data_IF_201736354064
#
_entry.id   IF_201736354064
#
_cell.length_a   1.000
_cell.length_b   1.000
_cell.length_c   1.000
_cell.angle_alpha   90.00
_cell.angle_beta   90.00
_cell.angle_gamma   90.00
#
_symmetry.space_group_name_H-M   'P 1'
#
loop_
_entity.id
_entity.type
_entity.pdbx_description
1 polymer ?
#
# COMPACT_ATOMS: atom_id res chain seq x y z
N UNK A 1 -10.24 21.08 -7.77
CA UNK A 1 -9.21 19.87 -8.54
C UNK A 1 -8.58 19.83 -7.26
N UNK A 2 -8.73 18.92 -6.76
CA UNK A 2 -7.14 18.74 -6.01
C UNK A 2 -5.96 18.83 -6.99
N UNK A 3 -4.93 19.01 -6.56
CA UNK A 3 -3.71 18.73 -7.09
C UNK A 3 -2.75 17.20 -6.61
N UNK A 4 -2.31 16.56 -7.60
CA UNK A 4 -1.36 15.24 -7.49
C UNK A 4 -1.11 15.44 -5.93
N UNK A 5 -0.17 16.08 -5.65
CA UNK A 5 0.58 16.88 -4.49
C UNK A 5 -0.67 16.06 -3.13
N UNK A 6 -1.19 16.73 -3.36
CA UNK A 6 -2.80 16.31 -2.35
C UNK A 6 -3.02 15.04 -2.07
N UNK A 7 -3.31 14.79 -3.23
CA UNK A 7 -4.02 12.87 -3.48
C UNK A 7 -2.83 12.25 -2.84
N UNK A 8 -1.14 12.83 -3.05
CA UNK A 8 -0.58 11.39 -2.61
C UNK A 8 -0.69 11.61 -1.16
N UNK A 9 -0.68 13.08 -0.57
CA UNK A 9 -0.54 13.28 0.78
C UNK A 9 -1.45 12.92 1.59
N UNK A 10 -3.04 12.58 0.99
CA UNK A 10 -3.99 12.04 1.53
C UNK A 10 -3.58 10.50 1.88
N UNK A 11 -3.42 10.24 1.04
CA UNK A 11 -3.27 8.80 0.77
C UNK A 11 -2.26 8.51 1.56
N UNK A 12 -1.31 8.64 1.78
CA UNK A 12 0.48 8.92 2.51
C UNK A 12 -0.61 8.69 4.08
N UNK A 13 -1.23 9.55 4.50
CA UNK A 13 -2.11 10.02 5.78
C UNK A 13 -3.09 8.63 6.35
N UNK A 14 -3.72 8.36 5.21
CA UNK A 14 -5.15 7.25 5.07
C UNK A 14 -4.23 5.47 5.45
N UNK A 15 -2.69 5.67 4.69
CA UNK A 15 -1.66 4.52 5.02
C UNK A 15 -1.39 4.63 6.83
N UNK A 16 -1.13 5.86 6.85
CA UNK A 16 -0.32 6.17 8.57
C UNK A 16 -1.64 6.23 9.33
N UNK A 17 -3.07 6.07 8.76
CA UNK A 17 -3.96 5.69 9.81
C UNK A 17 -4.45 4.47 10.02
N UNK A 18 -4.24 3.58 8.60
CA UNK A 18 -4.54 1.87 8.87
C UNK A 18 -3.66 0.90 9.62
N UNK A 19 -1.98 1.35 8.88
CA UNK A 19 -0.97 0.35 9.43
C UNK A 19 -0.56 0.90 10.75
N UNK A 20 -0.69 2.19 11.38
CA UNK A 20 -0.16 2.97 12.32
C UNK A 20 1.51 2.98 11.95
N UNK A 21 1.82 3.14 10.85
CA UNK A 21 3.00 3.17 10.18
C UNK A 21 3.24 4.57 9.92
N UNK A 22 4.56 5.07 9.56
CA UNK A 22 4.97 6.30 8.96
C UNK A 22 4.65 6.23 7.41
N UNK A 23 3.39 6.35 6.64
CA UNK A 23 3.41 5.92 5.03
C UNK A 23 4.64 6.62 4.11
N UNK A 24 4.76 7.35 4.71
CA UNK A 24 6.56 8.24 3.85
C UNK A 24 7.42 7.35 3.63
N UNK A 25 7.33 6.34 4.68
CA UNK A 25 8.99 5.65 4.91
C UNK A 25 8.55 4.48 3.42
N UNK A 26 6.81 3.74 3.23
CA UNK A 26 6.74 2.97 2.71
C UNK A 26 6.37 3.32 1.15
N UNK A 27 6.35 4.59 0.66
CA UNK A 27 6.01 5.40 -0.31
C UNK A 27 7.22 4.81 -1.40
N UNK A 28 6.90 4.24 -2.42
CA UNK A 28 8.04 4.09 -3.56
C UNK A 28 8.13 5.70 -4.38
N UNK A 29 9.21 6.30 -4.45
CA UNK A 29 8.98 7.59 -4.83
C UNK A 29 8.97 7.93 -6.06
N UNK A 30 9.59 6.49 -7.01
CA UNK A 30 10.02 6.77 -8.16
C UNK A 30 8.55 6.53 -8.71
N UNK A 31 7.76 5.64 -8.46
CA UNK A 31 6.30 5.41 -9.17
C UNK A 31 5.91 6.26 -8.96
N UNK A 32 5.83 6.87 -7.74
CA UNK A 32 5.16 7.98 -7.06
C UNK A 32 5.24 9.04 -7.97
N UNK A 33 6.08 9.81 -9.00
CA UNK A 33 6.87 10.80 -9.31
C UNK A 33 6.10 10.41 -10.28
N UNK A 34 6.48 9.07 -11.41
CA UNK A 34 5.98 8.36 -12.61
C UNK A 34 4.67 8.45 -13.11
N UNK A 35 4.27 7.91 -12.09
CA UNK A 35 2.31 7.89 -11.99
C UNK A 35 1.64 8.93 -11.76
N UNK A 36 2.36 10.20 -11.13
CA UNK A 36 1.47 10.91 -10.05
C UNK A 36 0.35 10.53 -8.83
N UNK A 37 0.62 9.36 -8.76
CA UNK A 37 -0.37 8.54 -7.74
C UNK A 37 0.58 7.89 -6.50
N UNK A 38 0.20 7.70 -5.53
CA UNK A 38 0.67 7.14 -4.01
C UNK A 38 1.16 5.46 -4.38
N UNK A 39 2.36 5.51 -4.45
CA UNK A 39 2.67 3.94 -4.70
C UNK A 39 3.43 3.36 -3.40
N UNK A 40 3.16 2.11 -3.44
CA UNK A 40 3.43 1.29 -1.97
C UNK A 40 4.85 0.93 -2.71
N UNK A 41 6.06 0.76 -1.63
CA UNK A 41 6.96 -0.22 -1.78
C UNK A 41 6.73 -1.11 -1.23
N UNK A 42 5.93 -2.25 -1.79
CA UNK A 42 5.58 -3.65 -1.11
C UNK A 42 6.52 -4.41 -0.66
N UNK A 43 7.81 -4.30 -1.81
CA UNK A 43 8.86 -5.20 -0.56
C UNK A 43 9.07 -5.01 0.48
N UNK A 44 9.65 -3.30 0.65
CA UNK A 44 9.92 -2.78 1.97
C UNK A 44 8.60 -2.83 3.23
N UNK A 45 7.43 -3.02 2.68
CA UNK A 45 5.89 -3.74 3.86
C UNK A 45 6.37 -4.94 3.68
N UNK A 46 6.58 -5.85 2.91
CA UNK A 46 6.61 -7.16 3.16
C UNK A 46 7.65 -7.41 4.33
N UNK A 47 8.96 -6.99 3.86
CA UNK A 47 10.45 -7.33 4.97
C UNK A 47 10.05 -6.54 6.24
N UNK A 48 9.13 -5.55 6.27
CA UNK A 48 8.83 -4.85 7.73
C UNK A 48 8.29 -5.59 8.67
N UNK A 49 6.82 -6.00 7.80
CA UNK A 49 6.07 -7.21 8.29
C UNK A 49 6.54 -8.68 9.21
N UNK A 50 7.65 -9.53 7.79
CA UNK A 50 8.69 -10.31 8.03
C UNK A 50 9.14 -9.99 9.77
N UNK A 51 9.92 -8.97 9.74
CA UNK A 51 10.93 -8.26 10.61
C UNK A 51 9.97 -8.18 12.32
N UNK A 52 8.91 -7.65 12.18
CA UNK A 52 8.56 -6.92 13.22
C UNK A 52 6.89 -7.23 13.60
N UNK A 53 6.31 -7.71 12.75
CA UNK A 53 5.31 -8.38 13.21
C UNK A 53 5.33 -10.29 12.86
N UNK A 54 6.24 -10.90 12.73
CA UNK A 54 6.51 -12.22 12.02
C UNK A 54 5.76 -12.69 11.20
N UNK A 55 5.17 -11.83 9.97
CA UNK A 55 4.63 -12.31 8.90
C UNK A 55 5.51 -13.44 8.41
N UNK A 56 4.67 -14.76 8.08
CA UNK A 56 5.49 -16.09 7.33
C UNK A 56 4.54 -16.60 6.51
N UNK A 57 5.13 -16.53 4.87
CA UNK A 57 4.09 -17.00 4.42
C UNK A 57 3.62 -18.29 4.23
N UNK A 58 4.34 -19.20 4.97
CA UNK A 58 4.07 -20.73 5.06
C UNK A 58 3.39 -20.91 6.38
N UNK A 59 2.79 -19.72 6.99
CA UNK A 59 1.66 -19.77 8.11
C UNK A 59 0.76 -19.14 7.77
N UNK A 60 0.63 -17.96 7.41
CA UNK A 60 -0.33 -17.02 7.23
C UNK A 60 -0.94 -16.58 5.76
N UNK A 61 0.01 -17.49 4.98
CA UNK A 61 -0.74 -17.52 3.48
C UNK A 61 -0.09 -15.75 2.73
N UNK A 62 -1.14 -15.57 1.86
CA UNK A 62 -0.69 -14.04 1.09
C UNK A 62 -0.25 -13.15 2.04
N UNK A 63 0.39 -12.16 1.44
CA UNK A 63 0.81 -10.47 2.53
C UNK A 63 -0.49 -10.11 2.41
N UNK A 64 -1.58 -10.30 1.74
CA UNK A 64 -2.77 -9.52 1.65
C UNK A 64 -3.83 -10.42 2.82
N UNK A 65 -4.13 -11.76 3.06
CA UNK A 65 -4.31 -12.55 3.97
C UNK A 65 -3.66 -12.24 5.52
N UNK A 66 -2.34 -11.37 5.43
CA UNK A 66 -2.20 -11.24 6.84
C UNK A 66 -2.48 -9.85 6.89
N UNK A 67 -2.34 -8.97 5.80
CA UNK A 67 -2.83 -7.71 6.38
C UNK A 67 -3.73 -7.69 6.62
N UNK A 68 -5.13 -8.58 6.29
CA UNK A 68 -6.87 -8.55 6.49
C UNK A 68 -6.73 -8.89 8.03
N UNK A 69 -5.56 -9.62 8.20
CA UNK A 69 -5.96 -10.54 9.80
C UNK A 69 -5.49 -9.52 10.76
N UNK A 70 -4.73 -9.07 10.13
CA UNK A 70 -3.33 -7.59 11.50
C UNK A 70 -4.29 -6.73 11.75
N UNK A 71 -4.75 -5.71 10.60
CA UNK A 71 -5.26 -4.75 10.36
C UNK A 71 -6.69 -4.53 9.82
N UNK A 72 -7.19 -5.55 9.83
CA UNK A 72 -8.79 -5.38 8.61
C UNK A 72 -9.05 -5.56 7.53
N UNK A 73 -10.13 -5.10 6.99
CA UNK A 73 -10.50 -5.48 5.70
C UNK A 73 -10.27 -4.51 4.99
N UNK A 74 -10.19 -3.10 5.76
CA UNK A 74 -10.11 -1.93 5.18
C UNK A 74 -8.68 -1.13 5.02
N UNK A 75 -7.68 -1.92 5.75
CA UNK A 75 -6.03 -1.91 5.12
C UNK A 75 -5.88 -2.96 4.41
N UNK A 76 -6.67 -3.93 4.26
CA UNK A 76 -6.52 -4.91 3.02
C UNK A 76 -7.02 -4.15 1.46
N UNK A 77 -8.25 -3.70 1.76
CA UNK A 77 -8.43 -3.18 0.33
C UNK A 77 -7.72 -2.12 0.04
N UNK A 78 -7.17 -1.31 0.67
CA UNK A 78 -6.53 0.31 0.62
C UNK A 78 -5.62 -0.77 0.37
N UNK A 79 -4.35 -1.74 0.34
CA UNK A 79 -3.63 -2.52 -0.51
C UNK A 79 -3.67 -2.61 -1.58
N UNK A 80 -4.96 -3.53 -2.00
CA UNK A 80 -5.03 -3.67 -3.33
C UNK A 80 -5.80 -2.46 -4.22
N UNK A 81 -6.07 -1.64 -3.69
CA UNK A 81 -6.78 -0.50 -4.42
C UNK A 81 -5.44 0.05 -5.05
N UNK A 82 -4.35 0.45 -4.18
CA UNK A 82 -3.09 1.10 -4.19
C UNK A 82 -2.18 0.40 -5.37
N UNK A 83 -2.43 -1.24 -5.48
CA UNK A 83 -1.61 -1.77 -6.46
C UNK A 83 -2.29 -1.90 -7.66
N UNK A 84 -3.71 -2.42 -7.80
CA UNK A 84 -4.64 -2.09 -8.81
C UNK A 84 -4.54 -0.33 -9.85
N UNK A 85 -5.13 0.18 -8.95
CA UNK A 85 -4.76 1.81 -10.06
C UNK A 85 -3.54 2.03 -10.10
N UNK A 86 -2.64 0.76 -10.43
CA UNK A 86 -1.12 1.17 -11.13
C UNK A 86 -1.52 0.50 -12.39
N UNK A 87 -2.03 -0.16 -12.52
CA UNK A 87 -2.56 -1.01 -14.31
C UNK A 87 -3.00 0.32 -14.47
N UNK A 88 -2.48 0.11 -15.72
CA UNK A 88 -3.19 1.45 -16.75
C UNK A 88 -4.52 0.51 -17.20
N UNK A 89 -5.50 1.89 -17.04
CA UNK A 89 -6.83 1.23 -17.62
C UNK A 89 -6.58 1.60 -19.23
N UNK A 90 -6.52 0.22 -19.61
CA UNK A 90 -5.82 0.15 -20.40
C UNK A 90 -6.79 -1.68 -20.89
N UNK A 91 -8.64 -2.14 -20.71
CA UNK A 91 -8.89 -2.89 -21.93
C UNK A 91 -10.09 -2.39 -22.04
N UNK A 92 -10.26 -1.69 -22.81
CA UNK A 92 -11.93 -1.92 -23.74
C UNK A 92 -12.19 -3.12 -23.87
N UNK A 93 -13.55 -3.45 -23.15
CA UNK A 93 -14.44 -3.74 -23.45
C UNK A 93 -15.97 -2.83 -23.89
#
# INVERSE_FOLDING_TARGET
MKTFACVIQDRKDEFTRLFNLPGGLFMDELMTVVTKRFCIDIIRLDDWMVAHKGYDIDKDGSLEDFIKKTYGDEAARFIEETINDIKPTGRNK
#
